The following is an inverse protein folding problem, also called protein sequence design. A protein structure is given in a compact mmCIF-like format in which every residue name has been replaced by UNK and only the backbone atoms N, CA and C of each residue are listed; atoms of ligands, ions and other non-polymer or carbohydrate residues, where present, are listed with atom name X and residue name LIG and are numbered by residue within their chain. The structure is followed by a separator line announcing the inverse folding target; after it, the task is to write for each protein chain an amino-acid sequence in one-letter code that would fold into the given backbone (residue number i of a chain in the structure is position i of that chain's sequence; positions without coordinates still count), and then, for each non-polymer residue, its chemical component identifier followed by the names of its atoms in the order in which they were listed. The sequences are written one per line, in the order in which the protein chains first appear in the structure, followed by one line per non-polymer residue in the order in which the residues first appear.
data_IF_048464908154
#
_entry.id   IF_048464908154
#
_cell.length_a   1.000
_cell.length_b   1.000
_cell.length_c   1.000
_cell.angle_alpha   90.00
_cell.angle_beta   90.00
_cell.angle_gamma   90.00
#
_symmetry.space_group_name_H-M   'P 1'
#
loop_
_entity.id
_entity.type
_entity.pdbx_description
1 polymer ?
#
# COMPACT_ATOMS: atom_id res chain seq x y z
N UNK A 1 -16.06 11.40 21.67
CA UNK A 1 -16.31 11.64 20.61
C UNK A 1 -16.03 9.93 19.89
N UNK A 2 -15.94 9.79 18.49
CA UNK A 2 -16.30 8.53 18.32
C UNK A 2 -15.31 8.72 16.58
N UNK A 3 -14.39 7.21 16.46
CA UNK A 3 -13.21 7.57 15.52
C UNK A 3 -13.77 6.17 14.92
N UNK A 4 -14.25 6.42 13.34
CA UNK A 4 -14.03 5.52 12.59
C UNK A 4 -13.10 5.15 11.29
N UNK A 5 -12.36 4.20 11.40
CA UNK A 5 -11.65 3.89 10.67
C UNK A 5 -12.71 3.31 8.76
N UNK A 6 -11.98 3.36 8.06
CA UNK A 6 -12.99 3.02 6.61
C UNK A 6 -11.41 1.99 6.21
N UNK A 7 -12.39 0.71 5.74
CA UNK A 7 -11.60 -0.17 5.14
C UNK A 7 -10.42 -1.28 5.38
N UNK A 8 -9.74 -1.94 4.92
CA UNK A 8 -9.30 -3.54 5.80
C UNK A 8 -7.72 -2.90 6.18
N UNK A 9 -7.32 -2.04 5.76
CA UNK A 9 -5.83 -2.17 6.29
C UNK A 9 -5.52 -0.50 7.11
N UNK A 10 -6.86 -0.25 7.85
CA UNK A 10 -6.73 1.24 8.49
C UNK A 10 -5.98 0.61 9.48
N UNK A 11 -4.88 1.79 10.31
CA UNK A 11 -4.20 1.65 11.49
C UNK A 11 -5.22 2.72 12.26
N UNK A 12 -5.56 1.09 13.27
CA UNK A 12 -6.85 1.92 14.43
C UNK A 12 -5.60 2.57 15.56
N UNK A 13 -4.41 1.67 15.94
CA UNK A 13 -3.58 2.03 16.70
C UNK A 13 -3.85 3.66 17.35
N UNK A 14 -3.59 5.00 16.15
CA UNK A 14 -3.47 6.10 16.18
C UNK A 14 -4.75 6.56 16.63
N UNK A 15 -5.66 5.82 15.80
CA UNK A 15 -7.50 6.55 16.60
C UNK A 15 -7.49 5.75 17.64
N UNK A 16 -6.85 5.39 18.87
CA UNK A 16 -7.47 4.62 20.02
C UNK A 16 -6.74 5.94 20.54
N UNK A 17 -5.53 6.48 20.44
CA UNK A 17 -4.94 7.71 21.42
C UNK A 17 -5.68 8.29 21.30
N UNK A 18 -7.05 8.77 20.71
CA UNK A 18 -7.65 9.90 20.34
C UNK A 18 -8.87 9.70 20.92
N UNK A 19 -9.60 8.23 21.32
CA UNK A 19 -10.96 7.57 21.74
C UNK A 19 -10.60 6.20 21.95
N UNK A 20 -11.29 6.21 22.61
CA UNK A 20 -11.88 4.80 23.10
C UNK A 20 -12.75 3.69 22.52
N UNK A 21 -13.80 4.69 21.66
CA UNK A 21 -14.94 4.79 20.49
C UNK A 21 -14.21 4.43 19.49
N UNK A 22 -13.33 3.43 18.88
CA UNK A 22 -12.39 3.47 17.87
C UNK A 22 -13.85 2.01 17.40
N UNK A 23 -14.29 1.89 16.06
CA UNK A 23 -15.19 1.80 14.99
C UNK A 23 -14.07 1.11 13.73
N UNK A 24 -14.11 -0.05 13.04
CA UNK A 24 -13.93 -0.51 12.16
C UNK A 24 -15.08 -0.65 10.87
N UNK A 25 -15.18 0.08 9.72
CA UNK A 25 -15.91 -0.15 8.92
C UNK A 25 -14.99 -0.96 7.90
N UNK A 26 -15.65 -2.11 7.15
CA UNK A 26 -15.52 -3.16 5.93
C UNK A 26 -16.53 -3.15 4.90
N UNK A 27 -16.52 -2.54 3.72
CA UNK A 27 -17.85 -2.67 3.14
C UNK A 27 -17.92 -4.34 2.57
N UNK A 28 -18.78 -4.71 2.71
CA UNK A 28 -18.86 -6.68 3.00
C UNK A 28 -19.79 -7.03 1.52
N UNK A 29 -21.40 -6.04 1.58
CA UNK A 29 -22.66 -5.78 0.87
C UNK A 29 -22.71 -4.18 -0.06
N UNK A 30 -23.11 -4.36 -0.72
CA UNK A 30 -23.74 -3.51 -1.61
C UNK A 30 -24.97 -2.88 -0.83
N UNK A 31 -25.00 -1.24 0.02
CA UNK A 31 -25.44 -0.89 0.65
C UNK A 31 -25.08 -0.61 2.14
N UNK A 32 -23.90 -1.52 2.54
CA UNK A 32 -23.66 -1.30 3.89
C UNK A 32 -23.11 0.11 3.99
N UNK A 33 -22.28 0.96 3.05
CA UNK A 33 -21.92 2.82 3.14
C UNK A 33 -23.25 3.35 3.48
N UNK A 34 -24.40 2.72 2.91
CA UNK A 34 -25.47 3.47 3.06
C UNK A 34 -26.15 3.42 4.43
N UNK A 35 -25.94 2.39 4.92
CA UNK A 35 -26.78 2.02 6.45
C UNK A 35 -25.49 2.75 7.37
N UNK A 36 -24.31 2.51 6.83
CA UNK A 36 -23.43 3.66 8.11
C UNK A 36 -23.62 4.72 8.05
N UNK A 37 -24.02 5.30 6.96
CA UNK A 37 -24.53 7.00 7.09
C UNK A 37 -25.18 7.20 8.02
N UNK A 38 -26.42 6.21 7.32
CA UNK A 38 -27.76 6.68 8.36
C UNK A 38 -27.54 5.68 9.80
N UNK A 39 -26.99 5.26 10.47
CA UNK A 39 -26.47 5.05 11.75
C UNK A 39 -25.89 6.39 12.38
N UNK A 40 -24.94 6.99 11.54
CA UNK A 40 -24.03 8.09 11.77
C UNK A 40 -25.07 9.06 12.08
N UNK A 41 -25.64 9.29 11.28
CA UNK A 41 -27.07 10.38 11.04
C UNK A 41 -27.80 10.26 12.63
N UNK A 42 -28.41 8.74 12.78
CA UNK A 42 -28.87 8.15 14.32
C UNK A 42 -28.23 8.99 14.86
N UNK A 43 -26.96 8.68 15.35
CA UNK A 43 -26.29 8.74 16.64
C UNK A 43 -26.29 10.22 17.11
N UNK A 44 -26.00 11.07 15.67
CA UNK A 44 -25.81 12.47 15.47
C UNK A 44 -26.79 13.32 15.84
N UNK A 45 -28.18 13.05 15.63
CA UNK A 45 -28.99 13.47 15.90
C UNK A 45 -29.93 13.03 17.39
N UNK A 46 -29.66 11.81 17.85
CA UNK A 46 -29.49 11.67 19.85
C UNK A 46 -28.72 11.99 20.36
N UNK A 47 -27.39 12.18 20.05
CA UNK A 47 -27.14 12.96 20.79
C UNK A 47 -26.84 14.90 20.85
N UNK A 48 -27.85 15.51 19.55
CA UNK A 48 -28.26 16.44 19.47
C UNK A 48 -29.23 16.67 20.42
N UNK A 49 -30.00 15.81 20.98
CA UNK A 49 -31.66 16.44 21.03
C UNK A 49 -31.33 16.25 22.79
N UNK A 50 -30.46 15.26 23.75
CA UNK A 50 -30.42 15.23 25.41
C UNK A 50 -29.15 15.19 25.95
N UNK A 51 -29.46 16.48 26.46
CA UNK A 51 -28.25 17.30 27.26
C UNK A 51 -28.96 16.89 28.74
N UNK A 52 -29.51 15.36 28.65
CA UNK A 52 -30.34 15.33 30.53
C UNK A 52 -30.56 13.74 30.37
N UNK A 53 -29.93 12.97 29.34
CA UNK A 53 -30.57 11.18 29.52
C UNK A 53 -29.45 10.64 28.87
N UNK A 54 -28.70 10.12 30.14
CA UNK A 54 -27.66 9.31 29.59
C UNK A 54 -27.94 7.35 29.32
N UNK A 55 -28.37 7.53 27.82
CA UNK A 55 -28.69 6.20 27.25
C UNK A 55 -27.93 6.50 25.90
N UNK A 56 -26.80 6.05 25.73
CA UNK A 56 -26.54 5.35 24.09
C UNK A 56 -26.93 4.54 23.68
N UNK A 57 -27.31 5.09 22.56
CA UNK A 57 -28.52 3.60 21.75
C UNK A 57 -27.01 2.42 21.55
N UNK A 58 -28.29 1.36 21.71
CA UNK A 58 -27.16 0.25 21.77
C UNK A 58 -26.88 -0.40 20.49
N UNK A 59 -25.24 -0.14 20.25
CA UNK A 59 -24.15 -0.76 19.42
C UNK A 59 -24.82 -1.93 19.10
N UNK A 60 -25.86 -3.12 19.49
CA UNK A 60 -25.60 -4.54 18.76
C UNK A 60 -27.06 -4.75 18.00
N UNK A 61 -27.17 -3.40 17.40
CA UNK A 61 -27.81 -3.55 15.91
C UNK A 61 -27.12 -3.40 14.38
N UNK A 62 -25.30 -3.22 14.98
CA UNK A 62 -24.71 -2.92 13.89
C UNK A 62 -23.51 -3.93 13.40
N UNK A 63 -23.10 -4.84 14.43
CA UNK A 63 -21.94 -5.54 14.73
C UNK A 63 -21.58 -6.60 13.56
N UNK A 64 -22.66 -6.12 12.27
CA UNK A 64 -22.06 -7.36 10.94
C UNK A 64 -21.17 -5.92 10.19
N UNK A 65 -21.73 -4.69 9.97
CA UNK A 65 -21.40 -3.22 9.94
C UNK A 65 -19.96 -2.89 10.42
N UNK A 66 -20.17 -3.09 12.02
CA UNK A 66 -18.78 -2.11 12.73
C UNK A 66 -18.83 -3.15 13.56
N UNK A 67 -17.31 -3.33 13.81
CA UNK A 67 -16.72 -4.88 14.71
C UNK A 67 -16.25 -3.07 15.81
N UNK A 68 -16.21 -3.36 17.40
CA UNK A 68 -15.43 -2.98 17.93
C UNK A 68 -14.11 -3.95 17.79
N UNK A 69 -13.10 -2.95 17.70
CA UNK A 69 -11.74 -3.45 16.97
C UNK A 69 -10.98 -3.68 18.49
N UNK A 70 -11.21 -5.40 18.56
CA UNK A 70 -10.44 -5.72 19.54
C UNK A 70 -8.77 -6.29 18.72
N UNK A 71 -7.65 -5.98 19.11
CA UNK A 71 -6.13 -6.43 18.83
C UNK A 71 -6.34 -6.62 16.97
N UNK A 72 -6.95 -5.40 16.68
CA UNK A 72 -6.06 -5.36 15.14
C UNK A 72 -4.34 -5.08 14.97
N UNK A 73 -3.61 -5.05 15.04
CA UNK A 73 -2.14 -4.73 15.23
C UNK A 73 -1.97 -4.46 13.76
N UNK A 74 -2.13 -2.80 13.36
CA UNK A 74 -2.07 -2.39 11.94
C UNK A 74 -0.66 -2.72 11.46
N UNK A 75 -0.68 -3.64 10.57
CA UNK A 75 0.53 -3.90 9.63
C UNK A 75 1.42 -2.95 8.79
N UNK A 76 2.49 -2.80 9.27
CA UNK A 76 3.23 -1.55 8.91
C UNK A 76 2.94 -1.59 7.40
N UNK A 77 2.73 -1.96 6.25
CA UNK A 77 2.58 -2.23 5.06
C UNK A 77 1.10 -2.75 4.52
N UNK A 78 0.94 -2.36 3.59
CA UNK A 78 -0.29 -3.15 2.88
C UNK A 78 -0.35 -4.24 2.22
N UNK A 79 -1.41 -5.46 2.51
CA UNK A 79 -1.23 -6.52 1.48
C UNK A 79 -1.17 -6.65 0.24
N UNK A 80 -2.10 -5.26 0.18
CA UNK A 80 -3.03 -5.87 -1.61
C UNK A 80 -2.12 -4.74 -2.64
N UNK A 81 -1.00 -4.17 -1.80
CA UNK A 81 -0.13 -3.87 -2.99
C UNK A 81 1.08 -3.06 -2.66
N UNK A 82 1.83 -3.22 -3.29
CA UNK A 82 3.04 -3.27 -3.49
C UNK A 82 3.90 -2.13 -4.25
N UNK A 83 4.38 -0.82 -2.98
CA UNK A 83 5.18 0.65 -3.61
C UNK A 83 6.55 -0.02 -3.90
N UNK A 84 7.50 0.01 -4.59
CA UNK A 84 8.69 0.43 -4.77
C UNK A 84 9.11 1.71 -5.36
N UNK A 85 10.43 2.57 -4.60
CA UNK A 85 10.88 3.80 -5.05
C UNK A 85 12.23 3.50 -5.89
N UNK A 86 12.16 4.12 -7.05
CA UNK A 86 13.56 4.37 -7.79
C UNK A 86 13.75 5.68 -7.97
N UNK A 87 15.04 5.68 -9.04
CA UNK A 87 15.27 7.17 -9.04
C UNK A 87 16.22 6.90 -11.17
N UNK A 88 15.90 7.46 -11.60
CA UNK A 88 15.77 7.37 -13.04
C UNK A 88 17.70 7.77 -12.99
N UNK A 89 18.18 6.86 -14.21
CA UNK A 89 19.90 7.05 -14.25
C UNK A 89 19.95 8.44 -14.87
N UNK A 90 19.51 8.68 -16.13
CA UNK A 90 19.41 10.05 -16.62
C UNK A 90 18.82 11.27 -16.50
N UNK A 91 17.73 11.21 -15.75
CA UNK A 91 17.37 12.79 -15.32
C UNK A 91 17.63 12.78 -13.60
N UNK A 92 17.93 11.49 -13.23
CA UNK A 92 18.15 11.86 -11.68
C UNK A 92 16.62 11.78 -10.52
N UNK A 93 15.73 11.75 -11.72
CA UNK A 93 14.35 12.27 -10.75
C UNK A 93 14.05 10.84 -10.08
N UNK A 94 12.90 11.14 -9.05
CA UNK A 94 12.48 9.70 -8.20
C UNK A 94 11.01 8.95 -8.87
N UNK A 95 11.14 7.74 -8.88
CA UNK A 95 9.64 7.63 -10.02
C UNK A 95 9.20 6.25 -8.30
N UNK A 96 8.10 5.91 -8.78
CA UNK A 96 7.17 4.44 -7.94
C UNK A 96 6.91 3.63 -9.19
N UNK A 97 6.95 2.76 -8.16
CA UNK A 97 6.38 1.09 -8.78
C UNK A 97 5.73 0.99 -8.28
N UNK A 98 4.35 0.48 -8.82
CA UNK A 98 3.01 0.24 -7.80
C UNK A 98 2.81 -1.69 -8.62
N UNK A 99 2.83 -2.31 -7.64
CA UNK A 99 2.11 -3.49 -7.91
C UNK A 99 0.83 -3.79 -7.26
N UNK A 100 0.27 -4.42 -8.00
CA UNK A 100 -1.65 -4.55 -6.97
C UNK A 100 -1.56 -6.26 -6.81
N UNK A 101 -2.17 -6.52 -5.82
CA UNK A 101 -2.53 -8.23 -6.08
C UNK A 101 -3.79 -8.44 -6.58
N UNK A 102 -3.89 -9.18 -7.66
CA UNK A 102 -5.12 -9.86 -8.19
C UNK A 102 -6.31 -10.15 -7.71
N UNK A 103 -7.38 -9.54 -7.78
CA UNK A 103 -8.79 -10.35 -6.86
C UNK A 103 -8.28 -11.70 -6.51
N UNK A 104 -8.76 -12.23 -5.01
CA UNK A 104 -8.67 -13.80 -5.13
C UNK A 104 -9.65 -14.30 -5.37
N UNK A 105 -11.04 -14.25 -6.13
CA UNK A 105 -11.79 -14.55 -6.75
C UNK A 105 -12.03 -14.18 -8.34
N UNK A 106 -11.67 -15.12 -9.42
CA UNK A 106 -12.10 -15.29 -10.43
C UNK A 106 -13.12 -16.58 -10.55
N UNK A 107 -14.53 -15.65 -10.64
CA UNK A 107 -15.58 -16.53 -10.86
C UNK A 107 -15.44 -17.33 -12.07
N UNK A 108 -15.33 -18.73 -11.96
CA UNK A 108 -15.36 -19.34 -13.60
C UNK A 108 -14.57 -20.24 -13.50
N UNK A 109 -12.53 -20.52 -13.15
CA UNK A 109 -11.79 -21.15 -13.19
C UNK A 109 -11.63 -22.19 -12.05
N UNK A 110 -11.47 -23.54 -12.52
CA UNK A 110 -11.08 -24.50 -11.69
C UNK A 110 -9.86 -24.73 -10.87
N UNK A 111 -8.99 -24.06 -11.18
CA UNK A 111 -7.18 -23.62 -10.59
C UNK A 111 -7.14 -22.74 -9.22
N UNK A 112 -6.33 -23.67 -8.76
CA UNK A 112 -5.87 -22.81 -7.45
C UNK A 112 -4.54 -21.43 -8.02
N UNK A 113 -5.14 -20.77 -8.83
CA UNK A 113 -4.27 -19.27 -8.83
C UNK A 113 -3.13 -19.35 -8.07
N UNK A 114 -1.97 -19.70 -7.77
CA UNK A 114 -0.88 -18.82 -6.93
C UNK A 114 -1.69 -17.01 -6.39
N UNK A 115 -2.24 -16.75 -6.17
CA UNK A 115 -3.35 -15.38 -5.11
C UNK A 115 -1.85 -14.92 -4.38
N UNK A 116 -0.72 -15.32 -4.19
CA UNK A 116 0.22 -14.64 -3.70
C UNK A 116 1.05 -13.46 -4.31
N UNK A 117 1.28 -13.98 -5.56
CA UNK A 117 1.92 -12.84 -6.87
C UNK A 117 1.22 -11.07 -6.77
N UNK A 118 2.25 -10.22 -6.95
CA UNK A 118 1.51 -9.07 -7.09
C UNK A 118 2.23 -8.64 -8.97
N UNK A 119 0.89 -8.35 -9.42
CA UNK A 119 1.30 -7.60 -10.64
C UNK A 119 1.49 -6.48 -11.02
N UNK A 120 2.25 -6.14 -11.97
CA UNK A 120 2.83 -4.32 -12.35
C UNK A 120 1.19 -3.50 -12.46
N UNK A 121 0.96 -3.08 -11.97
CA UNK A 121 -0.14 -1.99 -12.22
C UNK A 121 0.62 -0.56 -12.81
N UNK A 122 1.35 -0.22 -12.14
CA UNK A 122 2.09 0.90 -12.90
C UNK A 122 3.66 1.75 -12.62
N UNK A 123 3.92 2.66 -13.58
CA UNK A 123 5.29 3.27 -12.84
C UNK A 123 4.92 4.62 -13.21
N UNK A 124 5.13 5.40 -11.78
CA UNK A 124 4.74 6.94 -11.70
C UNK A 124 5.56 7.70 -11.87
N UNK A 125 5.84 8.81 -12.37
CA UNK A 125 6.94 9.70 -12.21
C UNK A 125 6.71 10.55 -10.68
N UNK A 126 7.36 10.81 -9.70
CA UNK A 126 7.21 11.58 -8.58
C UNK A 126 8.66 12.94 -8.67
N UNK A 127 8.00 13.79 -7.71
CA UNK A 127 9.41 15.32 -7.66
C UNK A 127 10.41 14.72 -6.11
N UNK A 128 11.07 15.62 -5.82
CA UNK A 128 11.66 15.31 -4.68
C UNK A 128 11.13 15.35 -3.79
N UNK A 129 10.19 16.06 -3.58
CA UNK A 129 9.12 16.39 -2.46
C UNK A 129 8.63 15.50 -1.45
N UNK A 130 8.56 14.10 -2.99
CA UNK A 130 7.88 12.80 -1.85
C UNK A 130 8.71 12.45 -1.31
N UNK A 131 10.29 12.54 -1.14
CA UNK A 131 10.84 12.01 0.05
C UNK A 131 10.58 12.67 1.46
N UNK A 132 10.19 14.38 1.56
CA UNK A 132 9.87 14.94 2.48
C UNK A 132 8.48 14.61 3.24
N UNK A 133 7.89 14.24 2.67
CA UNK A 133 6.49 13.56 2.86
C UNK A 133 6.33 11.62 2.98
N UNK A 134 7.65 11.39 3.04
CA UNK A 134 7.25 9.95 3.32
C UNK A 134 8.41 9.75 4.39
N UNK A 135 8.11 8.63 5.61
CA UNK A 135 9.26 8.32 6.65
C UNK A 135 10.33 7.55 5.96
N UNK A 136 11.22 7.67 5.79
CA UNK A 136 12.57 6.76 4.92
C UNK A 136 13.11 5.86 6.40
N UNK A 137 12.52 6.08 7.07
CA UNK A 137 13.14 5.84 8.81
C UNK A 137 13.36 3.83 8.89
N UNK A 138 12.08 3.43 8.06
CA UNK A 138 11.79 2.11 9.17
C UNK A 138 11.56 1.38 7.29
N UNK A 139 12.67 0.37 7.44
CA UNK A 139 13.45 -0.59 6.74
C UNK A 139 13.10 -1.88 7.13
N UNK A 140 11.42 -1.66 6.78
CA UNK A 140 10.90 -3.05 7.91
C UNK A 140 10.54 -4.41 6.61
N UNK A 141 9.56 -3.52 6.03
CA UNK A 141 9.14 -4.38 4.88
C UNK A 141 9.85 -4.80 3.73
N UNK A 142 10.59 -6.17 3.17
CA UNK A 142 10.99 -6.54 2.07
C UNK A 142 9.97 -7.09 1.13
N UNK A 143 10.21 -7.32 0.08
CA UNK A 143 9.02 -8.26 -0.53
C UNK A 143 10.44 -9.16 -2.02
N UNK A 144 10.53 -10.56 -1.80
CA UNK A 144 10.64 -10.97 -3.15
C UNK A 144 10.52 -10.46 -4.20
N UNK A 145 11.31 -10.39 -5.31
CA UNK A 145 10.95 -10.96 -6.74
C UNK A 145 10.50 -11.81 -7.57
N UNK A 146 10.30 -12.94 -6.54
CA UNK A 146 9.64 -13.78 -7.43
C UNK A 146 7.87 -13.78 -7.25
N UNK A 147 7.86 -12.82 -5.87
CA UNK A 147 6.03 -12.34 -6.27
C UNK A 147 5.91 -11.21 -6.85
N UNK A 148 6.90 -10.82 -7.87
CA UNK A 148 6.36 -9.53 -8.51
C UNK A 148 6.36 -9.76 -10.33
N UNK A 149 5.12 -9.97 -10.57
CA UNK A 149 5.19 -10.32 -11.74
C UNK A 149 5.45 -8.94 -12.73
N UNK A 150 5.78 -8.39 -13.76
CA UNK A 150 6.39 -7.79 -14.49
C UNK A 150 7.00 -6.86 -14.03
N UNK A 151 7.91 -5.86 -15.23
CA UNK A 151 8.83 -4.91 -15.21
C UNK A 151 8.01 -3.66 -16.15
N UNK A 152 8.28 -2.06 -15.59
CA UNK A 152 7.84 -1.46 -16.15
C UNK A 152 8.87 -0.82 -16.87
N UNK A 153 8.61 0.21 -17.71
CA UNK A 153 9.78 0.74 -18.40
C UNK A 153 10.16 2.51 -17.38
N UNK A 154 10.81 2.92 -17.77
CA UNK A 154 11.14 4.34 -17.04
C UNK A 154 10.43 5.71 -17.06
N UNK A 155 9.67 6.11 -16.35
CA UNK A 155 8.23 7.65 -16.73
C UNK A 155 9.23 8.17 -16.88
N UNK A 156 10.75 8.33 -16.96
CA UNK A 156 11.01 9.56 -17.39
C UNK A 156 12.23 9.84 -18.42
N UNK A 157 12.62 8.76 -19.15
CA UNK A 157 13.51 8.64 -19.71
C UNK A 157 13.04 7.81 -21.35
N UNK A 158 12.31 6.79 -20.81
CA UNK A 158 11.96 5.82 -21.73
C UNK A 158 12.68 4.31 -21.58
N UNK A 159 13.74 4.45 -21.05
CA UNK A 159 14.47 2.76 -20.79
C UNK A 159 13.82 2.07 -20.41
N UNK A 160 13.93 0.79 -20.83
CA UNK A 160 13.53 -0.22 -21.03
C UNK A 160 12.87 -1.11 -19.82
N UNK A 161 14.16 -0.82 -18.80
CA UNK A 161 13.42 -1.07 -17.49
C UNK A 161 13.72 0.04 -16.61
N UNK A 162 12.58 0.13 -15.42
CA UNK A 162 13.03 0.76 -14.11
C UNK A 162 12.95 -0.15 -13.33
N UNK A 163 13.69 -1.22 -13.16
CA UNK A 163 13.76 -2.34 -11.91
C UNK A 163 15.15 -2.80 -11.46
N UNK A 164 16.11 -2.09 -12.14
CA UNK A 164 17.62 -2.92 -11.97
C UNK A 164 17.54 -2.34 -10.19
N UNK A 165 18.66 -3.25 -9.69
CA UNK A 165 19.29 -3.01 -8.25
C UNK A 165 20.83 -2.56 -8.36
N UNK A 166 20.92 -1.34 -7.44
CA UNK A 166 22.23 -0.86 -7.20
C UNK A 166 22.67 -1.83 -5.79
N UNK A 167 24.15 -2.35 -5.39
CA UNK A 167 24.80 -2.44 -4.49
C UNK A 167 24.41 -1.63 -3.43
N UNK A 168 23.50 -0.62 -3.14
CA UNK A 168 23.39 0.18 -2.29
C UNK A 168 21.47 -0.36 -1.81
N UNK A 169 21.33 -0.82 -2.37
CA UNK A 169 19.68 -1.46 -2.23
C UNK A 169 18.45 -0.92 -2.85
N UNK A 170 19.26 -0.02 -3.79
CA UNK A 170 17.92 0.76 -4.26
C UNK A 170 17.83 0.67 -5.63
N UNK A 171 16.74 0.90 -6.42
CA UNK A 171 16.39 0.82 -7.53
C UNK A 171 16.84 1.91 -8.76
N UNK A 172 17.00 1.46 -9.70
CA UNK A 172 17.26 2.97 -11.29
C UNK A 172 16.25 2.21 -12.17
N UNK A 173 17.03 2.64 -13.42
CA UNK A 173 16.37 2.56 -14.88
C UNK A 173 17.46 2.56 -15.49
N UNK A 174 17.56 1.37 -16.36
CA UNK A 174 18.31 0.96 -17.41
C UNK A 174 17.86 0.54 -18.43
N UNK A 175 18.39 0.53 -20.03
CA UNK A 175 18.51 0.14 -20.66
C UNK A 175 19.22 -0.83 -21.65
N UNK A 176 19.28 -2.13 -20.97
CA UNK A 176 20.15 -2.68 -21.03
C UNK A 176 21.08 -2.99 -20.80
N UNK A 177 22.06 -3.69 -21.07
CA UNK A 177 23.08 -3.96 -20.83
C UNK A 177 24.20 -2.71 -20.60
N UNK A 178 23.91 -2.44 -19.90
CA UNK A 178 24.54 -0.93 -19.91
C UNK A 178 25.55 -0.81 -18.80
N UNK A 179 26.54 0.37 -18.84
CA UNK A 179 27.17 0.81 -17.62
C UNK A 179 26.52 2.16 -17.36
N UNK A 180 26.27 2.30 -16.28
CA UNK A 180 24.90 3.03 -15.31
C UNK A 180 25.98 3.48 -14.30
N UNK A 181 25.83 5.40 -13.85
CA UNK A 181 26.14 5.38 -12.60
C UNK A 181 24.79 5.47 -11.74
N UNK A 182 24.78 4.88 -10.63
CA UNK A 182 23.75 4.83 -9.56
C UNK A 182 23.80 6.22 -9.80
N UNK A 183 21.99 6.79 -9.57
CA UNK A 183 21.85 8.02 -9.74
C UNK A 183 21.72 7.96 -7.34
N UNK A 184 21.89 7.29 -6.97
CA UNK A 184 21.51 7.48 -5.43
C UNK A 184 22.66 7.19 -4.99
N UNK A 185 23.41 6.80 -4.89
CA UNK A 185 25.29 6.42 -4.44
C UNK A 185 26.40 6.93 -5.79
N UNK A 186 26.47 7.25 -6.91
CA UNK A 186 27.35 7.66 -7.80
C UNK A 186 28.01 6.68 -8.13
N UNK A 187 27.79 5.28 -7.54
CA UNK A 187 28.97 4.23 -8.06
C UNK A 187 28.65 3.23 -9.68
N UNK A 188 29.52 3.84 -10.37
CA UNK A 188 29.28 2.77 -11.66
C UNK A 188 28.46 1.33 -11.66
N UNK A 189 27.84 1.04 -11.93
CA UNK A 189 27.66 -0.01 -12.53
C UNK A 189 27.38 -1.00 -13.80
N UNK A 190 27.93 -2.34 -13.47
CA UNK A 190 27.66 -3.07 -14.86
C UNK A 190 26.60 -4.13 -15.03
N UNK A 191 25.84 -3.97 -15.20
CA UNK A 191 24.31 -5.12 -15.37
C UNK A 191 24.74 -5.98 -16.75
N UNK A 192 25.35 -7.32 -16.47
CA UNK A 192 25.25 -8.76 -17.38
C UNK A 192 24.35 -9.03 -17.29
N UNK A 193 23.78 -8.97 -18.72
CA UNK A 193 22.44 -9.90 -18.88
C UNK A 193 23.10 -11.56 -18.57
N UNK A 194 23.25 -12.23 -17.47
CA UNK A 194 23.50 -13.28 -17.21
C UNK A 194 22.31 -14.25 -17.17
N UNK A 195 21.62 -15.04 -18.23
CA UNK A 195 20.26 -15.52 -17.76
C UNK A 195 20.15 -16.02 -16.57
N UNK A 196 20.66 -15.72 -15.23
CA UNK A 196 20.26 -16.25 -13.97
C UNK A 196 18.67 -15.62 -13.15
N UNK A 197 17.83 -16.15 -13.27
CA UNK A 197 16.49 -15.77 -12.40
C UNK A 197 17.40 -15.27 -11.51
N UNK A 198 17.88 -14.74 -10.70
CA UNK A 198 18.18 -14.49 -9.18
C UNK A 198 16.96 -13.24 -8.86
N UNK A 199 16.78 -14.19 -7.67
CA UNK A 199 16.00 -13.75 -6.88
C UNK A 199 16.17 -12.98 -5.85
N UNK A 200 15.43 -12.04 -5.48
CA UNK A 200 16.43 -10.74 -4.61
C UNK A 200 15.03 -10.62 -3.59
N UNK A 201 15.71 -9.76 -2.67
CA UNK A 201 14.55 -8.95 -1.86
C UNK A 201 15.09 -7.53 -1.89
N UNK A 202 13.74 -6.84 -2.65
CA UNK A 202 13.57 -5.42 -2.30
C UNK A 202 12.35 -4.53 -1.72
N UNK A 203 13.77 -3.01 -0.91
CA UNK A 203 12.56 -2.75 0.22
C UNK A 203 11.45 -1.81 -0.26
N UNK A 204 10.31 -2.27 0.44
CA UNK A 204 9.12 -1.50 0.31
C UNK A 204 8.72 -0.42 0.90
N UNK A 205 8.52 0.54 -0.08
CA UNK A 205 7.94 2.28 0.60
C UNK A 205 6.65 2.24 1.45
N UNK A 206 6.36 2.87 1.67
CA UNK A 206 4.72 2.93 2.74
C UNK A 206 3.70 3.69 1.78
N UNK A 207 2.97 2.72 1.22
CA UNK A 207 1.88 3.45 0.12
C UNK A 207 0.80 4.18 1.21
#
# INVERSE_FOLDING_TARGET
MIAVGIGPSVDLSVLRQLTENVLSFTENQEGDFSRFIQWITASVTAHSRSVGEDSQPPLKQTDYIVKLAKDDTARAYDENCVVLTGRCSKTRRPYLIKYERPPARVSGLAFDLNLNSFNIAGCYPVDEDYFSWTDMSVAGAQINTSELHGVPGCPHCGNSSAFAMCTCGKLLCIDGPDDVNCPWCGKGLSFQSEGGNSDFNVSRGRG
#
